data_IF_974232267056
#
_entry.id   IF_974232267056
#
_cell.length_a   1.000
_cell.length_b   1.000
_cell.length_c   1.000
_cell.angle_alpha   90.00
_cell.angle_beta   90.00
_cell.angle_gamma   90.00
#
_symmetry.space_group_name_H-M   'P 1'
#
loop_
_entity.id
_entity.type
_entity.pdbx_description
1 polymer ?
#
# COMPACT_ATOMS: atom_id res chain seq x y z
N UNK A 1 50.53 -39.23 -12.75
CA UNK A 1 49.67 -38.47 -12.89
C UNK A 1 48.64 -38.17 -12.37
N UNK A 2 48.62 -37.05 -11.30
CA UNK A 2 47.13 -36.63 -10.65
C UNK A 2 46.24 -35.63 -11.34
N UNK A 3 45.14 -36.29 -11.33
CA UNK A 3 44.06 -35.24 -11.48
C UNK A 3 43.49 -34.50 -10.86
N UNK A 4 42.34 -33.73 -10.72
CA UNK A 4 42.42 -32.23 -9.76
C UNK A 4 41.08 -32.87 -9.68
N UNK A 5 40.17 -32.78 -8.27
CA UNK A 5 38.86 -32.82 -7.71
C UNK A 5 38.39 -31.51 -8.17
N UNK A 6 37.63 -31.35 -9.32
CA UNK A 6 36.79 -29.87 -9.43
C UNK A 6 35.80 -29.95 -8.34
N UNK A 7 35.60 -29.06 -7.18
CA UNK A 7 34.89 -28.66 -6.71
C UNK A 7 33.69 -27.74 -7.51
N UNK A 8 32.26 -28.36 -7.44
CA UNK A 8 31.45 -27.83 -7.73
C UNK A 8 31.07 -26.58 -6.45
N UNK A 9 30.97 -25.66 -6.90
CA UNK A 9 30.09 -24.85 -6.06
C UNK A 9 29.04 -24.30 -6.33
N UNK A 10 27.91 -25.13 -5.62
CA UNK A 10 26.47 -25.02 -5.70
C UNK A 10 26.40 -23.34 -5.22
N UNK A 11 26.22 -22.74 -6.14
CA UNK A 11 25.24 -21.42 -5.78
C UNK A 11 23.98 -21.37 -5.68
N UNK A 12 23.50 -21.84 -4.18
CA UNK A 12 22.27 -21.53 -4.11
C UNK A 12 21.92 -19.68 -3.74
N UNK A 13 21.32 -20.11 -5.65
CA UNK A 13 20.63 -19.01 -6.24
C UNK A 13 19.41 -18.77 -5.13
N UNK A 14 19.08 -18.23 -4.12
CA UNK A 14 17.90 -17.56 -3.66
C UNK A 14 16.75 -17.55 -4.35
N UNK A 15 16.09 -18.69 -4.82
CA UNK A 15 14.65 -18.84 -5.85
C UNK A 15 13.98 -18.46 -4.86
N UNK A 16 13.01 -16.92 -5.62
CA UNK A 16 12.26 -16.18 -4.55
C UNK A 16 11.06 -17.24 -4.42
N UNK A 17 11.21 -17.71 -3.49
CA UNK A 17 9.99 -18.84 -3.05
C UNK A 17 8.33 -18.70 -3.74
N UNK A 18 7.70 -19.81 -5.16
CA UNK A 18 6.23 -19.25 -5.87
C UNK A 18 5.38 -18.79 -4.66
N UNK A 19 5.22 -18.89 -3.22
CA UNK A 19 4.94 -18.10 -2.56
C UNK A 19 4.32 -16.51 -2.44
N UNK A 20 5.47 -16.30 -2.83
CA UNK A 20 5.65 -14.66 -2.49
C UNK A 20 5.50 -13.88 -3.88
N UNK A 21 5.40 -14.77 -5.04
CA UNK A 21 4.57 -14.38 -6.06
C UNK A 21 3.50 -14.69 -6.22
N UNK A 22 2.71 -15.62 -5.63
CA UNK A 22 1.26 -15.41 -5.54
C UNK A 22 0.85 -13.97 -4.80
N UNK A 23 0.95 -14.41 -2.97
CA UNK A 23 0.86 -13.36 -2.52
C UNK A 23 0.75 -11.71 -2.64
N UNK A 24 1.88 -11.48 -3.55
CA UNK A 24 2.29 -10.44 -4.43
C UNK A 24 1.08 -10.29 -5.50
N UNK A 25 0.69 -11.01 -6.05
CA UNK A 25 -0.10 -10.75 -7.39
C UNK A 25 -1.57 -10.94 -6.61
N UNK A 26 -2.17 -11.63 -5.38
CA UNK A 26 -3.58 -11.68 -5.06
C UNK A 26 -3.76 -10.47 -4.09
N UNK A 27 -2.90 -9.68 -3.34
CA UNK A 27 -2.56 -8.29 -3.00
C UNK A 27 -2.50 -7.28 -3.56
N UNK A 28 -2.25 -7.30 -5.29
CA UNK A 28 -2.37 -6.54 -6.11
C UNK A 28 -4.11 -6.47 -6.96
N UNK A 29 -4.37 -7.71 -7.13
CA UNK A 29 -5.87 -8.18 -7.37
C UNK A 29 -7.00 -7.63 -6.57
N UNK A 30 -6.81 -7.75 -5.51
CA UNK A 30 -7.93 -7.30 -4.50
C UNK A 30 -7.72 -6.06 -4.11
N UNK A 31 -6.82 -5.09 -4.48
CA UNK A 31 -6.90 -4.00 -4.43
C UNK A 31 -7.52 -3.47 -5.83
N UNK A 32 -7.08 -4.37 -6.74
CA UNK A 32 -8.40 -3.75 -7.92
C UNK A 32 -10.07 -3.92 -7.84
N UNK A 33 -9.86 -5.24 -7.22
CA UNK A 33 -11.47 -5.48 -7.13
C UNK A 33 -12.28 -4.51 -6.03
N UNK A 34 -11.28 -3.96 -5.28
CA UNK A 34 -12.13 -3.27 -4.17
C UNK A 34 -12.48 -1.30 -5.21
N UNK A 35 -11.34 -1.11 -5.78
CA UNK A 35 -11.95 0.06 -7.26
C UNK A 35 -13.26 -0.09 -8.37
N UNK A 36 -13.33 -1.43 -7.87
CA UNK A 36 -14.27 -2.07 -9.04
C UNK A 36 -15.73 -1.85 -8.32
N UNK A 37 -15.81 -2.76 -7.44
CA UNK A 37 -16.96 -2.27 -6.66
C UNK A 37 -16.89 -1.09 -6.16
N UNK A 38 -15.97 -0.23 -5.80
CA UNK A 38 -16.50 0.95 -5.88
C UNK A 38 -16.86 1.98 -6.87
N UNK A 39 -16.40 1.52 -8.27
CA UNK A 39 -17.45 2.34 -9.57
C UNK A 39 -18.39 1.37 -9.63
N UNK A 40 -18.64 -0.06 -9.16
CA UNK A 40 -20.18 -0.22 -9.20
C UNK A 40 -21.10 0.04 -8.39
N UNK A 41 -20.68 0.25 -6.89
CA UNK A 41 -21.39 0.95 -6.31
C UNK A 41 -21.96 2.75 -6.82
N UNK A 42 -21.11 2.93 -7.23
CA UNK A 42 -21.67 4.59 -7.89
C UNK A 42 -22.71 4.38 -9.14
N UNK A 43 -22.41 3.19 -9.91
CA UNK A 43 -22.81 3.34 -11.03
C UNK A 43 -24.57 3.08 -10.21
N UNK A 44 -24.59 2.04 -9.35
CA UNK A 44 -25.67 1.44 -8.54
C UNK A 44 -26.77 2.81 -7.98
N UNK A 45 -25.69 3.54 -7.35
CA UNK A 45 -26.02 5.01 -6.79
C UNK A 45 -26.78 5.72 -7.93
N UNK A 46 -26.26 5.46 -9.11
CA UNK A 46 -26.79 6.82 -10.22
C UNK A 46 -27.90 6.48 -10.81
N UNK A 47 -27.72 4.71 -11.11
CA UNK A 47 -28.79 4.46 -12.13
C UNK A 47 -29.76 3.19 -11.35
N UNK A 48 -29.47 2.61 -10.22
CA UNK A 48 -29.93 1.30 -9.80
C UNK A 48 -30.88 1.86 -8.65
N UNK A 49 -31.79 0.56 -8.12
CA UNK A 49 -32.80 0.34 -7.10
C UNK A 49 -32.09 0.54 -5.91
N UNK A 50 -32.75 0.72 -4.75
CA UNK A 50 -32.55 0.55 -3.38
C UNK A 50 -32.00 -0.62 -2.95
N UNK A 51 -32.06 -1.72 -3.66
CA UNK A 51 -31.21 -3.53 -3.70
C UNK A 51 -30.54 -3.33 -4.19
N UNK A 52 -29.99 -2.95 -5.55
CA UNK A 52 -28.83 -2.39 -6.35
C UNK A 52 -27.37 -2.08 -4.86
N UNK A 53 -28.07 -0.79 -4.58
CA UNK A 53 -27.22 -0.01 -3.54
C UNK A 53 -26.82 -0.62 -2.40
N UNK A 54 -27.57 -2.06 -2.09
CA UNK A 54 -27.60 -2.47 -0.48
C UNK A 54 -26.26 -3.46 -0.91
N UNK A 55 -26.94 -4.33 -2.20
CA UNK A 55 -25.72 -5.49 -2.40
C UNK A 55 -24.50 -4.84 -3.09
N UNK A 56 -24.30 -3.90 -4.02
CA UNK A 56 -22.98 -3.23 -4.29
C UNK A 56 -22.01 -2.85 -2.92
N UNK A 57 -23.12 -1.88 -2.12
CA UNK A 57 -22.21 -2.09 -0.78
C UNK A 57 -22.11 -3.30 0.10
N UNK A 58 -22.41 -4.73 -0.05
CA UNK A 58 -22.09 -5.52 0.49
C UNK A 58 -20.78 -6.06 0.14
N UNK A 59 -20.85 -6.26 -1.36
CA UNK A 59 -19.80 -6.46 -2.15
C UNK A 59 -18.21 -5.91 -1.78
N UNK A 60 -18.41 -4.36 -1.90
CA UNK A 60 -17.47 -3.67 -1.72
C UNK A 60 -16.87 -3.91 -0.36
N UNK A 61 -17.76 -4.18 0.83
CA UNK A 61 -16.94 -4.41 1.89
C UNK A 61 -16.49 -5.76 2.00
N UNK A 62 -16.87 -6.84 1.67
CA UNK A 62 -16.46 -8.22 1.11
C UNK A 62 -14.92 -7.69 0.51
N UNK A 63 -15.07 -7.21 -0.50
CA UNK A 63 -13.51 -7.19 -1.48
C UNK A 63 -12.76 -6.05 -0.48
N UNK A 64 -12.87 -4.78 -0.15
CA UNK A 64 -12.05 -4.29 1.36
C UNK A 64 -11.66 -5.20 2.29
N UNK A 65 -12.50 -5.82 2.83
CA UNK A 65 -11.43 -6.84 3.76
C UNK A 65 -10.94 -8.23 3.51
N UNK A 66 -11.21 -8.66 2.12
CA UNK A 66 -10.47 -9.46 1.52
C UNK A 66 -8.80 -8.78 1.18
N UNK A 67 -8.82 -7.55 0.46
CA UNK A 67 -7.63 -6.89 0.27
C UNK A 67 -6.87 -6.05 1.59
N UNK A 68 -7.55 -6.02 2.50
CA UNK A 68 -7.08 -5.63 3.67
C UNK A 68 -6.43 -6.80 4.14
N UNK A 69 -6.45 -8.08 4.73
CA UNK A 69 -6.25 -9.14 4.64
C UNK A 69 -4.97 -10.11 3.74
N UNK A 70 -4.87 -10.23 2.96
CA UNK A 70 -4.34 -9.70 1.30
C UNK A 70 -2.91 -9.15 2.13
N UNK A 71 -3.56 -7.93 1.60
CA UNK A 71 -2.12 -6.83 2.03
C UNK A 71 -1.72 -7.16 3.75
N UNK A 72 -2.27 -7.50 4.59
CA UNK A 72 -1.77 -7.57 5.82
C UNK A 72 -0.73 -8.73 5.68
N UNK A 73 -1.03 -9.86 4.84
CA UNK A 73 -0.08 -11.15 5.12
C UNK A 73 0.87 -10.86 4.24
N UNK A 74 0.50 -10.14 2.87
CA UNK A 74 1.94 -9.78 2.57
C UNK A 74 2.90 -9.24 3.07
N UNK A 75 2.74 -7.70 3.68
CA UNK A 75 2.91 -7.19 4.90
C UNK A 75 4.48 -8.06 5.76
N UNK A 76 3.44 -9.04 6.26
CA UNK A 76 3.98 -9.98 7.05
C UNK A 76 5.28 -10.93 6.65
N UNK A 77 5.11 -11.48 5.13
CA UNK A 77 5.56 -11.86 4.64
C UNK A 77 6.73 -11.76 4.12
N UNK A 78 6.85 -10.00 4.01
CA UNK A 78 7.70 -9.30 3.28
C UNK A 78 8.20 -8.29 4.11
N UNK A 79 8.34 -8.25 5.72
CA UNK A 79 8.61 -7.58 6.49
C UNK A 79 9.71 -6.90 6.23
N UNK A 80 11.06 -6.80 5.87
CA UNK A 80 12.42 -6.52 4.98
C UNK A 80 11.69 -5.05 4.42
N UNK A 81 10.81 -5.31 3.29
CA UNK A 81 10.29 -4.33 2.79
C UNK A 81 9.77 -3.11 3.02
N UNK A 82 9.38 -3.66 4.49
CA UNK A 82 8.25 -2.32 5.00
C UNK A 82 9.18 -1.77 6.23
N UNK A 83 10.26 -2.49 6.33
CA UNK A 83 11.01 -1.83 7.46
C UNK A 83 12.01 -0.57 7.57
N UNK A 84 11.39 0.41 7.95
CA UNK A 84 12.44 1.34 7.82
C UNK A 84 13.44 1.99 9.17
N UNK A 85 13.98 3.27 8.52
CA UNK A 85 14.60 3.69 9.40
C UNK A 85 13.52 4.75 10.47
N UNK A 86 14.06 4.66 11.75
CA UNK A 86 13.29 5.62 12.42
C UNK A 86 13.07 7.01 11.77
N UNK A 87 11.31 7.44 11.97
CA UNK A 87 11.04 8.76 10.74
C UNK A 87 11.74 9.90 11.36
N UNK A 88 12.12 10.58 10.27
CA UNK A 88 12.74 12.12 11.37
C UNK A 88 11.46 13.09 10.49
N UNK A 89 10.99 13.24 11.27
CA UNK A 89 9.54 14.37 10.74
C UNK A 89 10.25 16.25 10.65
N UNK A 90 10.05 17.08 10.10
CA UNK A 90 10.00 18.01 9.96
C UNK A 90 10.14 18.94 11.30
N UNK A 91 10.58 19.90 11.51
CA UNK A 91 11.00 20.65 12.31
C UNK A 91 9.67 20.84 13.32
N UNK A 92 9.53 20.69 14.85
CA UNK A 92 8.79 20.82 15.62
C UNK A 92 7.90 19.25 15.29
N UNK A 93 8.14 18.35 14.72
CA UNK A 93 7.85 17.03 14.99
C UNK A 93 6.95 16.42 16.25
N UNK A 94 6.10 16.01 16.61
CA UNK A 94 5.40 15.21 17.18
C UNK A 94 4.69 14.53 16.48
N UNK A 95 4.53 13.07 17.09
CA UNK A 95 3.41 12.20 16.01
C UNK A 95 2.10 12.29 16.62
N UNK A 96 1.21 12.76 16.00
CA UNK A 96 -0.36 12.37 16.08
C UNK A 96 -0.95 11.76 15.14
N UNK A 97 -1.86 10.78 15.38
CA UNK A 97 -3.02 10.38 14.27
C UNK A 97 -3.42 11.42 13.62
N UNK A 98 -3.16 10.90 12.27
CA UNK A 98 -4.08 11.67 11.15
C UNK A 98 -5.72 10.89 10.82
N UNK A 99 -6.54 11.57 9.76
CA UNK A 99 -7.52 10.71 9.64
C UNK A 99 -6.99 11.78 8.30
N UNK A 100 -8.12 10.85 6.97
CA UNK A 100 -8.78 11.73 5.90
C UNK A 100 -9.41 12.67 5.91
N UNK A 101 -9.37 13.74 5.44
CA UNK A 101 -9.61 15.62 5.36
C UNK A 101 -8.39 16.19 6.05
N UNK A 102 -7.60 15.97 7.22
CA UNK A 102 -6.56 16.73 8.10
C UNK A 102 -5.61 17.16 6.94
N UNK A 103 -4.83 18.46 6.98
CA UNK A 103 -4.74 18.97 6.43
C UNK A 103 -3.08 19.26 6.74
N UNK A 104 -2.22 18.64 6.58
CA UNK A 104 -0.49 18.64 6.22
C UNK A 104 -0.04 20.05 6.19
N UNK A 105 0.75 20.77 6.76
CA UNK A 105 1.64 21.85 6.33
C UNK A 105 2.81 21.16 5.39
N UNK A 106 2.90 22.27 4.17
CA UNK A 106 3.67 22.01 3.07
C UNK A 106 5.52 20.99 3.63
N UNK A 107 5.93 21.49 4.57
CA UNK A 107 6.85 20.38 5.20
C UNK A 107 6.78 19.31 5.11
N UNK A 108 5.47 18.57 5.90
CA UNK A 108 5.59 17.08 5.95
C UNK A 108 5.22 16.20 4.59
N UNK A 109 5.17 16.64 3.55
CA UNK A 109 4.93 16.09 2.16
C UNK A 109 5.88 16.58 1.47
N UNK A 110 7.02 17.28 1.76
CA UNK A 110 8.52 17.40 1.07
C UNK A 110 9.26 16.11 0.11
N UNK A 111 9.89 15.98 -1.20
CA UNK A 111 10.20 15.11 -1.47
C UNK A 111 11.04 13.84 -0.55
N UNK A 112 11.65 14.50 0.23
CA UNK A 112 12.07 13.25 1.42
C UNK A 112 11.36 12.38 2.37
N UNK A 113 9.89 12.78 1.81
CA UNK A 113 8.69 11.94 2.95
C UNK A 113 7.65 11.40 2.09
N UNK A 114 7.92 11.96 0.26
CA UNK A 114 7.19 11.20 -0.56
C UNK A 114 7.62 10.09 -0.97
N UNK A 115 7.02 8.60 -0.96
CA UNK A 115 7.34 7.50 -1.51
C UNK A 115 7.13 7.01 -2.97
N UNK A 116 8.36 7.19 -3.41
CA UNK A 116 8.61 7.67 -5.08
C UNK A 116 8.36 6.15 -5.95
N UNK A 117 8.17 5.00 -4.93
CA UNK A 117 7.72 3.73 -5.61
C UNK A 117 6.49 3.49 -5.01
N UNK A 118 5.46 3.44 -5.11
CA UNK A 118 4.18 2.94 -4.71
C UNK A 118 4.19 1.48 -4.47
N UNK A 119 4.57 1.07 -6.18
CA UNK A 119 4.41 -0.26 -6.26
C UNK A 119 5.11 -1.22 -5.12
N UNK A 120 6.41 -0.59 -4.85
CA UNK A 120 7.19 -1.62 -4.08
C UNK A 120 6.63 -1.89 -2.76
N UNK A 121 5.46 -1.38 -2.52
CA UNK A 121 4.96 -1.21 -1.44
C UNK A 121 3.37 -1.82 -1.75
N UNK A 122 3.32 -2.33 -2.64
CA UNK A 122 1.75 -2.06 -3.12
C UNK A 122 0.80 -1.13 -3.04
N UNK A 123 1.48 -0.17 -2.61
CA UNK A 123 0.47 0.99 -2.72
C UNK A 123 -0.38 1.19 -4.45
N UNK A 124 -1.63 1.58 -4.47
CA UNK A 124 -2.10 2.22 -5.68
C UNK A 124 -0.95 3.29 -6.58
N UNK A 125 -1.50 3.02 -7.66
CA UNK A 125 -0.52 4.38 -8.49
C UNK A 125 -1.52 5.30 -7.50
N UNK A 126 -0.57 6.54 -8.12
CA UNK A 126 -1.59 8.04 -7.32
C UNK A 126 -1.70 8.74 -8.64
N UNK A 127 -2.57 9.43 -9.32
CA UNK A 127 -2.99 10.51 -10.02
C UNK A 127 -2.48 11.58 -9.75
N UNK A 128 -2.54 12.58 -10.96
CA UNK A 128 -2.68 13.72 -10.57
C UNK A 128 -1.66 14.53 -9.61
N UNK A 129 -2.00 15.09 -8.79
CA UNK A 129 -1.82 16.07 -7.37
C UNK A 129 -1.44 15.29 -6.11
N UNK A 130 -1.91 13.92 -6.16
CA UNK A 130 -1.32 13.04 -5.28
C UNK A 130 -0.70 12.24 -4.62
N UNK A 131 0.18 12.36 -3.76
CA UNK A 131 1.08 11.56 -3.66
C UNK A 131 1.07 10.70 -2.08
N UNK A 132 1.78 9.28 -2.24
CA UNK A 132 2.09 8.93 -0.63
C UNK A 132 3.30 9.48 0.01
N UNK A 133 2.99 9.57 0.97
CA UNK A 133 3.45 10.53 1.67
C UNK A 133 4.20 9.49 3.16
N UNK A 134 5.32 9.42 3.85
CA UNK A 134 5.48 8.93 4.82
C UNK A 134 5.20 9.84 6.05
N UNK A 135 4.78 9.29 7.15
CA UNK A 135 4.41 10.19 8.39
C UNK A 135 4.29 9.07 9.63
N UNK A 136 5.45 9.30 10.53
CA UNK A 136 5.74 8.09 11.26
C UNK A 136 5.92 7.23 10.58
N UNK A 137 4.93 6.23 11.55
CA UNK A 137 4.90 4.38 10.75
C UNK A 137 3.95 4.87 9.97
N UNK A 138 2.64 5.79 9.52
CA UNK A 138 1.92 5.89 8.76
C UNK A 138 2.00 5.87 7.27
N UNK A 139 1.22 5.36 6.49
CA UNK A 139 1.30 6.09 4.61
C UNK A 139 0.30 6.98 4.52
N UNK A 140 0.35 7.96 4.15
CA UNK A 140 -0.75 9.04 4.05
C UNK A 140 -0.26 9.67 2.36
N UNK A 141 -1.56 9.29 1.73
CA UNK A 141 -1.93 10.06 0.28
C UNK A 141 -2.50 11.27 0.61
N UNK A 142 -1.56 12.13 0.53
CA UNK A 142 -1.74 13.90 0.33
C UNK A 142 -2.08 14.49 -0.83
N UNK A 143 -2.82 14.92 -1.60
CA UNK A 143 -3.06 16.04 -2.13
C UNK A 143 -1.97 17.40 -2.08
N UNK A 144 -0.81 17.65 -2.86
CA UNK A 144 0.32 18.12 -2.43
C UNK A 144 0.07 19.50 -2.87
N UNK A 145 -1.34 20.08 -3.95
CA UNK A 145 -1.74 21.08 -3.84
C UNK A 145 -2.23 22.00 -2.82
N UNK A 146 -3.14 21.25 -1.96
CA UNK A 146 -3.73 21.73 -1.17
C UNK A 146 -3.35 20.94 0.40
N UNK A 147 -2.71 20.13 0.72
CA UNK A 147 -2.08 19.52 1.87
C UNK A 147 -3.01 18.24 2.20
N UNK A 148 -4.29 18.50 1.60
CA UNK A 148 -5.23 17.46 2.53
C UNK A 148 -4.86 15.94 2.01
N UNK A 149 -5.47 15.41 3.38
CA UNK A 149 -5.46 13.89 3.49
C UNK A 149 -6.49 13.12 2.75
N UNK A 150 -6.06 12.48 1.69
CA UNK A 150 -6.82 11.61 1.05
C UNK A 150 -7.29 10.21 1.46
N UNK A 151 -6.55 9.74 2.30
CA UNK A 151 -6.56 8.00 2.49
C UNK A 151 -5.11 7.91 3.29
N UNK A 152 -5.39 6.84 4.35
CA UNK A 152 -4.78 7.29 5.53
C UNK A 152 -4.15 5.48 6.08
N UNK A 153 -3.29 4.91 5.69
CA UNK A 153 -2.89 3.32 6.19
C UNK A 153 -2.39 3.60 7.40
N UNK A 154 -2.29 3.36 8.78
CA UNK A 154 -1.98 2.77 10.04
C UNK A 154 -1.01 2.23 10.10
N UNK A 155 0.35 2.28 10.96
CA UNK A 155 1.42 1.35 11.29
C UNK A 155 1.91 0.20 9.99
N UNK A 156 1.96 0.67 8.86
CA UNK A 156 2.20 0.70 7.81
C UNK A 156 3.65 -0.09 7.66
N UNK A 157 4.61 0.79 7.95
CA UNK A 157 5.93 0.64 8.61
C UNK A 157 6.40 0.13 9.75
N UNK A 158 7.48 -0.89 9.65
CA UNK A 158 7.93 -1.38 11.18
C UNK A 158 9.46 -0.98 11.30
#
# INVERSE_FOLDING_TARGET
MRTPIILALMAAVAVPSIAQAQSLREARESQRDVREQRRDLRDAQRYGDRHDVRDARKDLRHAEREAREDWRDYRQSHRDVYRRPAYVGPRGYAYRPVAPGHRFAPAYYGSRYVINDPWRYRLPATTGVNRWVRYGNDVVLVNVRTGRVVQVHRSFFW
#
